data_IF_654499096783
#
_entry.id   IF_654499096783
#
_cell.length_a   1.000
_cell.length_b   1.000
_cell.length_c   1.000
_cell.angle_alpha   90.00
_cell.angle_beta   90.00
_cell.angle_gamma   90.00
#
_symmetry.space_group_name_H-M   'P 1'
#
loop_
_entity.id
_entity.type
_entity.pdbx_description
1 polymer ?
#
# COMPACT_ATOMS: atom_id res chain seq x y z
N UNK A 1 -23.50 -23.26 -27.59
CA UNK A 1 -24.82 -22.72 -27.67
C UNK A 1 -24.55 -23.18 -25.70
N UNK A 2 -24.86 -22.24 -24.97
CA UNK A 2 -23.95 -22.01 -23.43
C UNK A 2 -23.08 -21.77 -23.12
N UNK A 3 -22.88 -20.04 -22.54
CA UNK A 3 -23.82 -18.53 -22.43
C UNK A 3 -23.86 -18.84 -20.75
N UNK A 4 -22.73 -18.00 -20.62
CA UNK A 4 -23.18 -16.68 -19.29
C UNK A 4 -22.32 -17.26 -17.91
N UNK A 5 -21.47 -16.78 -17.27
CA UNK A 5 -20.74 -16.92 -15.79
C UNK A 5 -19.93 -15.78 -15.46
N UNK A 6 -20.83 -14.50 -15.09
CA UNK A 6 -20.16 -13.54 -14.69
C UNK A 6 -19.66 -13.65 -13.29
N UNK A 7 -18.51 -13.10 -12.92
CA UNK A 7 -18.24 -11.89 -11.29
C UNK A 7 -17.27 -11.21 -11.42
N UNK A 8 -17.54 -10.17 -11.19
CA UNK A 8 -16.94 -8.90 -10.59
C UNK A 8 -16.09 -9.01 -9.42
N UNK A 9 -14.78 -8.78 -8.65
CA UNK A 9 -14.47 -8.32 -7.84
C UNK A 9 -13.96 -6.40 -7.99
N UNK A 10 -15.03 -5.58 -8.08
CA UNK A 10 -15.14 -4.26 -6.78
C UNK A 10 -15.32 -3.73 -6.09
N UNK A 11 -13.90 -3.79 -5.21
CA UNK A 11 -13.85 -3.28 -3.98
C UNK A 11 -14.79 -1.75 -3.68
N UNK A 12 -15.97 -1.87 -3.93
CA UNK A 12 -16.74 -0.82 -3.74
C UNK A 12 -16.80 -0.14 -2.26
N UNK A 13 -15.61 0.85 -1.73
CA UNK A 13 -15.72 1.47 -0.62
C UNK A 13 -16.24 3.33 -0.82
N UNK A 14 -18.03 3.18 -0.91
CA UNK A 14 -17.90 4.38 -0.26
C UNK A 14 -19.35 4.80 -0.21
N UNK A 15 -19.96 4.77 1.20
CA UNK A 15 -21.60 5.73 0.95
C UNK A 15 -20.85 7.31 1.15
N UNK A 16 -21.19 7.88 -0.05
CA UNK A 16 -21.10 9.39 -0.13
C UNK A 16 -20.19 10.04 -0.78
N UNK A 17 -20.35 10.69 -1.82
CA UNK A 17 -19.23 11.17 -2.68
C UNK A 17 -18.13 10.80 -3.00
N UNK A 18 -18.32 9.83 -4.72
CA UNK A 18 -17.15 9.97 -5.16
C UNK A 18 -16.06 9.11 -4.84
N UNK A 19 -16.28 7.52 -5.64
CA UNK A 19 -15.12 6.67 -5.74
C UNK A 19 -14.42 7.42 -6.91
N UNK A 20 -13.21 8.18 -6.87
CA UNK A 20 -12.82 8.93 -7.81
C UNK A 20 -12.17 7.72 -8.42
N UNK A 21 -11.12 6.77 -8.12
CA UNK A 21 -10.25 6.26 -8.79
C UNK A 21 -10.73 4.53 -8.32
N UNK A 22 -10.14 3.25 -9.02
CA UNK A 22 -10.09 2.15 -8.46
C UNK A 22 -9.24 1.48 -9.33
N UNK A 23 -8.60 0.36 -9.19
CA UNK A 23 -7.54 -0.69 -9.68
C UNK A 23 -8.77 -1.34 -10.33
N UNK A 24 -8.68 -2.28 -11.58
CA UNK A 24 -9.85 -2.87 -12.46
C UNK A 24 -8.44 -3.94 -13.06
N UNK A 25 -8.17 -5.00 -12.95
CA UNK A 25 -8.08 -6.21 -13.66
C UNK A 25 -8.53 -6.38 -14.63
N UNK A 26 -8.11 -6.79 -15.63
CA UNK A 26 -8.05 -7.13 -17.07
C UNK A 26 -8.91 -5.61 -17.80
N UNK A 27 -9.08 -4.46 -16.80
CA UNK A 27 -9.48 -3.48 -17.83
C UNK A 27 -11.22 -3.32 -17.89
N UNK A 28 -11.79 -4.15 -17.43
CA UNK A 28 -13.29 -4.75 -17.75
C UNK A 28 -14.40 -3.48 -17.18
N UNK A 29 -13.63 -2.66 -16.52
CA UNK A 29 -14.89 -1.52 -16.30
C UNK A 29 -14.76 -0.53 -17.39
N UNK A 30 -13.73 -0.48 -18.22
CA UNK A 30 -13.42 0.86 -18.95
C UNK A 30 -14.48 1.46 -19.66
N UNK A 31 -15.05 2.33 -19.50
CA UNK A 31 -16.88 2.91 -20.14
C UNK A 31 -17.96 2.29 -19.21
N UNK A 32 -17.83 1.95 -18.40
CA UNK A 32 -18.94 1.45 -17.57
C UNK A 32 -19.40 2.80 -16.36
N UNK A 33 -20.59 2.66 -16.00
CA UNK A 33 -21.32 3.93 -15.58
C UNK A 33 -20.76 3.45 -13.74
N UNK A 34 -20.33 4.76 -13.35
CA UNK A 34 -19.56 4.96 -12.31
C UNK A 34 -20.41 6.25 -11.25
N UNK A 35 -21.33 6.74 -12.09
CA UNK A 35 -21.83 7.80 -11.05
C UNK A 35 -23.16 8.40 -12.77
N UNK A 36 -23.59 9.71 -12.15
CA UNK A 36 -24.82 9.96 -13.17
C UNK A 36 -24.44 10.74 -14.13
N UNK A 37 -24.40 10.89 -15.58
CA UNK A 37 -23.36 11.13 -16.32
C UNK A 37 -22.14 10.77 -16.16
N UNK A 38 -21.68 9.89 -15.46
CA UNK A 38 -20.39 9.39 -15.25
C UNK A 38 -19.82 8.21 -15.44
N UNK A 39 -18.82 7.78 -16.23
CA UNK A 39 -18.62 6.34 -16.91
C UNK A 39 -16.53 6.46 -16.11
N UNK A 40 -16.48 5.50 -16.20
CA UNK A 40 -14.51 4.74 -15.57
C UNK A 40 -14.04 5.20 -17.14
N UNK A 41 -13.00 6.24 -16.52
CA UNK A 41 -11.88 6.06 -17.80
C UNK A 41 -10.44 5.32 -17.60
N UNK A 42 -9.83 4.58 -18.35
CA UNK A 42 -8.33 4.25 -17.73
C UNK A 42 -7.67 5.80 -17.94
N UNK A 43 -6.82 5.84 -16.58
CA UNK A 43 -5.93 6.97 -16.81
C UNK A 43 -4.69 6.17 -16.95
N UNK A 44 -4.44 4.70 -16.52
CA UNK A 44 -3.05 3.95 -16.69
C UNK A 44 -3.22 2.61 -16.69
N UNK A 45 -2.32 2.12 -17.98
CA UNK A 45 -2.23 0.51 -18.12
C UNK A 45 -1.15 -0.03 -17.52
N UNK A 46 -1.10 -0.97 -16.17
CA UNK A 46 0.15 -1.66 -15.76
C UNK A 46 -0.22 -2.79 -16.90
N UNK A 47 0.89 -3.54 -17.18
CA UNK A 47 1.00 -4.54 -18.26
C UNK A 47 2.20 -5.46 -17.53
N UNK A 48 1.60 -6.19 -16.81
CA UNK A 48 2.53 -7.48 -16.48
C UNK A 48 2.59 -8.64 -17.53
N UNK A 49 4.11 -8.62 -18.19
CA UNK A 49 4.78 -9.98 -18.76
C UNK A 49 5.16 -10.63 -17.90
N UNK A 50 5.05 -11.97 -17.33
CA UNK A 50 5.38 -13.17 -16.88
C UNK A 50 5.49 -14.01 -17.82
N UNK A 51 6.52 -15.43 -18.26
CA UNK A 51 6.55 -15.99 -18.95
C UNK A 51 5.41 -16.63 -19.48
N UNK A 52 4.50 -16.90 -18.52
CA UNK A 52 3.26 -17.83 -18.86
C UNK A 52 1.73 -16.83 -18.69
N UNK A 53 1.96 -15.67 -18.51
CA UNK A 53 0.53 -14.75 -18.42
C UNK A 53 1.08 -13.07 -18.56
N UNK A 54 0.27 -13.10 -19.44
CA UNK A 54 -0.19 -11.72 -19.64
C UNK A 54 -0.94 -10.75 -18.77
N UNK A 55 -0.71 -9.85 -17.46
CA UNK A 55 -2.16 -9.79 -17.18
C UNK A 55 -1.96 -8.34 -16.76
N UNK A 56 -2.98 -7.59 -17.64
CA UNK A 56 -3.21 -6.23 -17.58
C UNK A 56 -3.59 -5.70 -16.60
N UNK A 57 -3.68 -4.44 -15.83
CA UNK A 57 -4.50 -3.65 -14.59
C UNK A 57 -4.64 -2.23 -15.17
N UNK A 58 -5.59 -1.89 -15.20
CA UNK A 58 -6.69 -0.52 -15.30
C UNK A 58 -6.31 -0.03 -14.18
N UNK A 59 -5.64 1.49 -13.79
CA UNK A 59 -6.15 2.87 -12.98
C UNK A 59 -7.37 2.91 -13.74
N UNK A 60 -8.56 3.23 -13.12
CA UNK A 60 -9.92 4.23 -13.69
C UNK A 60 -9.90 5.13 -12.95
N UNK A 61 -10.31 6.15 -13.67
CA UNK A 61 -10.79 7.57 -12.91
C UNK A 61 -12.06 7.36 -13.25
N UNK A 62 -13.45 7.81 -12.39
CA UNK A 62 -14.68 8.12 -12.66
C UNK A 62 -14.96 9.65 -13.14
N UNK A 63 -15.14 9.67 -14.33
CA UNK A 63 -15.09 11.08 -14.99
C UNK A 63 -16.22 11.35 -15.65
N UNK A 64 -16.76 12.41 -16.28
CA UNK A 64 -17.95 13.20 -16.91
C UNK A 64 -18.03 12.06 -18.26
N UNK A 65 -19.24 11.15 -18.62
CA UNK A 65 -19.59 10.31 -19.87
C UNK A 65 -18.46 11.29 -21.50
N UNK A 66 -19.32 12.63 -21.35
CA UNK A 66 -19.02 13.37 -22.28
C UNK A 66 -18.30 15.37 -21.88
N UNK A 67 -17.66 15.61 -22.88
CA UNK A 67 -17.29 17.18 -22.61
C UNK A 67 -18.90 17.92 -22.60
N UNK A 68 -19.90 17.53 -23.26
CA UNK A 68 -21.20 18.44 -22.67
C UNK A 68 -21.38 18.45 -21.50
N UNK A 69 -20.74 17.67 -20.26
CA UNK A 69 -20.63 17.67 -18.98
C UNK A 69 -19.58 18.18 -18.37
N UNK A 70 -19.45 19.16 -16.97
CA UNK A 70 -18.75 19.75 -16.67
C UNK A 70 -18.61 19.23 -14.87
N UNK A 71 -17.79 18.64 -14.40
CA UNK A 71 -17.55 18.16 -13.28
C UNK A 71 -17.50 19.70 -11.77
N UNK A 72 -18.71 19.18 -11.35
CA UNK A 72 -18.81 20.35 -10.04
C UNK A 72 -19.79 19.74 -8.69
N UNK A 73 -18.94 19.95 -7.47
CA UNK A 73 -18.79 19.20 -6.11
C UNK A 73 -19.24 17.70 -6.33
N UNK A 74 -18.72 16.74 -7.64
CA UNK A 74 -18.49 15.42 -7.34
C UNK A 74 -19.41 15.15 -8.41
N UNK A 75 -20.29 15.72 -9.11
CA UNK A 75 -21.50 15.59 -10.15
C UNK A 75 -21.22 16.31 -11.53
N UNK A 76 -21.46 15.77 -12.39
CA UNK A 76 -21.08 16.18 -14.06
C UNK A 76 -22.59 16.57 -14.33
N UNK A 77 -22.26 17.86 -14.60
CA UNK A 77 -23.61 19.17 -15.08
C UNK A 77 -23.34 19.19 -16.24
N UNK A 78 -23.97 19.33 -17.24
CA UNK A 78 -24.40 19.74 -18.72
C UNK A 78 -24.06 20.91 -18.62
N UNK A 79 -23.22 21.67 -19.79
CA UNK A 79 -22.70 22.89 -19.90
C UNK A 79 -23.88 23.77 -20.07
N UNK A 80 -24.95 23.19 -20.79
CA UNK A 80 -25.98 25.08 -21.10
C UNK A 80 -27.22 24.65 -19.92
N UNK A 81 -26.96 23.90 -18.46
CA UNK A 81 -27.27 24.03 -17.55
C UNK A 81 -26.33 25.54 -16.53
N UNK A 82 -25.46 25.40 -17.07
CA UNK A 82 -24.45 26.27 -16.45
C UNK A 82 -25.01 27.43 -16.87
N UNK A 83 -25.50 28.45 -16.03
CA UNK A 83 -25.88 30.01 -16.26
C UNK A 83 -24.74 30.80 -16.75
N UNK A 84 -25.20 31.01 -18.03
CA UNK A 84 -23.91 32.16 -19.24
C UNK A 84 -23.63 33.27 -18.20
N UNK A 85 -22.26 33.14 -17.51
CA UNK A 85 -21.81 33.42 -16.59
C UNK A 85 -20.70 35.04 -17.29
N UNK A 86 -22.02 35.64 -17.82
CA UNK A 86 -21.12 36.99 -18.08
C UNK A 86 -21.49 38.17 -17.30
N UNK A 87 -21.69 37.94 -15.88
CA UNK A 87 -20.87 38.94 -15.36
C UNK A 87 -20.02 38.35 -14.06
N UNK A 88 -19.16 37.25 -14.39
CA UNK A 88 -18.47 36.65 -13.39
C UNK A 88 -17.56 37.26 -12.33
N UNK A 89 -17.09 38.52 -13.08
CA UNK A 89 -16.61 39.69 -12.90
C UNK A 89 -17.02 40.63 -11.23
N UNK A 90 -18.49 40.28 -11.50
CA UNK A 90 -19.28 41.38 -10.31
C UNK A 90 -19.75 40.32 -8.94
N UNK A 91 -19.62 38.56 -9.41
CA UNK A 91 -19.34 37.78 -8.53
C UNK A 91 -18.00 37.13 -7.69
N UNK A 92 -17.36 37.41 -8.72
CA UNK A 92 -15.89 36.96 -7.89
C UNK A 92 -15.28 37.84 -6.74
N UNK A 93 -15.97 38.93 -6.48
CA UNK A 93 -15.86 39.86 -5.54
C UNK A 93 -16.61 39.32 -4.26
N UNK A 94 -17.51 38.36 -4.15
CA UNK A 94 -18.71 37.81 -3.22
C UNK A 94 -17.71 36.51 -2.42
N UNK A 95 -16.95 36.12 -3.65
CA UNK A 95 -16.44 34.42 -3.78
C UNK A 95 -14.86 34.96 -3.59
N UNK A 96 -14.59 36.22 -3.06
CA UNK A 96 -13.01 36.18 -3.33
C UNK A 96 -12.33 35.84 -1.79
N UNK A 97 -11.76 35.27 -2.01
CA UNK A 97 -11.09 34.35 -1.11
C UNK A 97 -9.68 35.44 0.06
N UNK A 98 -10.30 35.63 1.47
CA UNK A 98 -9.56 36.58 2.12
C UNK A 98 -8.44 36.51 1.89
N UNK A 99 -7.96 35.31 2.01
CA UNK A 99 -6.74 34.44 2.31
C UNK A 99 -5.64 34.95 1.35
N UNK A 100 -5.64 35.61 -0.40
CA UNK A 100 -4.97 36.73 -0.63
C UNK A 100 -4.77 37.80 -0.42
N UNK A 101 -4.87 38.24 0.57
CA UNK A 101 -5.20 40.06 0.88
C UNK A 101 -6.06 40.82 0.52
N UNK A 102 -7.39 40.00 -0.06
CA UNK A 102 -8.90 40.72 -0.78
C UNK A 102 -8.57 40.38 -2.78
N UNK A 103 -7.59 40.32 -2.66
CA UNK A 103 -7.54 39.88 -4.47
C UNK A 103 -7.60 38.58 -4.90
N UNK A 104 -7.33 38.03 -6.06
CA UNK A 104 -7.28 37.08 -6.87
C UNK A 104 -5.44 36.88 -6.54
N UNK A 105 -5.06 35.40 -6.14
CA UNK A 105 -4.47 34.92 -5.59
C UNK A 105 -3.15 34.58 -7.44
N UNK A 106 -1.78 34.97 -7.24
CA UNK A 106 -1.23 34.78 -8.00
C UNK A 106 -0.92 34.03 -8.00
N UNK A 107 -0.49 33.01 -9.76
CA UNK A 107 0.04 31.71 -10.13
C UNK A 107 1.21 31.60 -9.00
N UNK A 108 1.41 30.43 -8.21
CA UNK A 108 2.66 30.25 -7.23
C UNK A 108 2.65 30.77 -5.89
N UNK A 109 1.60 31.73 -5.27
CA UNK A 109 2.09 32.78 -4.44
C UNK A 109 1.48 31.60 -3.38
N UNK A 110 2.37 31.80 -2.49
CA UNK A 110 2.24 31.15 -1.35
C UNK A 110 1.26 31.68 -0.33
N UNK A 111 0.21 31.30 0.33
CA UNK A 111 -0.88 31.08 1.53
C UNK A 111 -0.27 30.47 3.02
N UNK A 112 -0.28 31.47 4.23
CA UNK A 112 -0.38 30.24 5.04
C UNK A 112 -1.43 29.82 5.70
N UNK A 113 -2.04 28.67 5.67
CA UNK A 113 -3.17 28.03 5.71
C UNK A 113 -3.14 27.19 7.32
N UNK A 114 -3.10 27.78 8.06
CA UNK A 114 -2.99 26.94 9.68
C UNK A 114 -3.64 25.81 9.49
N UNK A 115 -4.55 26.02 9.30
CA UNK A 115 -5.67 24.61 9.57
C UNK A 115 -5.80 23.43 7.95
N UNK A 116 -5.00 23.69 7.00
CA UNK A 116 -5.28 22.98 5.58
C UNK A 116 -6.71 23.15 5.33
N UNK A 117 -7.25 24.10 5.58
CA UNK A 117 -8.96 24.18 4.91
C UNK A 117 -8.70 25.10 3.56
N UNK A 118 -7.80 25.33 2.94
CA UNK A 118 -7.79 25.54 1.77
C UNK A 118 -7.55 24.45 0.82
N UNK A 119 -7.23 23.41 1.39
CA UNK A 119 -6.45 22.71 0.00
C UNK A 119 -7.66 22.19 -1.07
N UNK A 120 -7.22 22.37 -2.21
CA UNK A 120 -8.76 22.08 -3.49
C UNK A 120 -9.59 23.11 -3.61
N UNK A 121 -9.61 24.22 -2.90
CA UNK A 121 -10.13 25.53 -3.10
C UNK A 121 -9.54 26.12 -3.81
N UNK A 122 -11.00 26.88 -4.97
CA UNK A 122 -10.37 27.41 -5.84
C UNK A 122 -9.95 28.71 -5.37
N UNK A 123 -8.73 29.51 -6.00
CA UNK A 123 -8.31 30.33 -5.85
C UNK A 123 -7.82 31.56 -6.37
N UNK A 124 -8.25 31.26 -7.84
CA UNK A 124 -8.49 31.79 -8.98
C UNK A 124 -9.01 31.38 -10.09
N UNK A 125 -9.26 31.60 -11.56
CA UNK A 125 -9.44 31.26 -12.47
C UNK A 125 -8.35 30.22 -13.02
N UNK A 126 -9.20 28.62 -13.29
CA UNK A 126 -8.16 27.98 -13.49
C UNK A 126 -7.44 27.46 -12.51
N UNK A 127 -7.05 27.96 -11.19
CA UNK A 127 -6.26 27.88 -10.03
C UNK A 127 -6.93 27.12 -8.71
N UNK A 128 -6.54 26.29 -8.02
CA UNK A 128 -6.61 25.92 -6.67
C UNK A 128 -5.10 25.79 -5.92
N UNK A 129 -5.64 26.10 -4.74
CA UNK A 129 -4.69 25.84 -3.47
C UNK A 129 -4.37 24.35 -3.15
N UNK A 130 -2.91 24.51 -3.56
CA UNK A 130 -2.13 23.09 -3.29
C UNK A 130 -1.00 23.42 -2.08
N UNK A 131 -1.41 22.10 -1.15
CA UNK A 131 -0.19 22.39 -0.13
C UNK A 131 0.83 22.00 -0.10
N UNK A 132 2.04 22.49 -0.32
CA UNK A 132 3.42 22.58 -0.39
C UNK A 132 3.97 22.61 0.67
N UNK A 133 3.77 23.21 1.78
CA UNK A 133 4.59 22.73 3.07
C UNK A 133 3.19 22.53 4.48
N UNK A 134 3.70 21.63 5.10
CA UNK A 134 2.75 21.29 6.23
C UNK A 134 3.40 21.27 7.94
N UNK A 135 3.54 22.91 8.31
CA UNK A 135 4.01 22.95 9.46
C UNK A 135 3.24 22.31 10.57
N UNK A 136 3.74 21.23 10.95
CA UNK A 136 3.08 20.65 12.00
C UNK A 136 3.28 21.61 13.73
N UNK A 137 2.63 22.55 13.74
CA UNK A 137 2.07 23.28 15.24
C UNK A 137 1.07 22.47 15.60
N UNK A 138 0.07 21.70 15.97
CA UNK A 138 -0.47 20.28 16.64
C UNK A 138 0.11 21.05 18.10
N UNK A 139 -0.64 21.97 19.27
CA UNK A 139 -0.51 21.87 20.38
C UNK A 139 -1.69 21.11 20.87
N UNK A 140 -0.74 20.02 22.16
CA UNK A 140 -1.42 19.30 22.57
C UNK A 140 -2.83 19.38 23.13
N UNK A 141 -3.83 18.65 22.75
CA UNK A 141 -5.06 19.40 23.44
C UNK A 141 -6.28 18.37 22.31
N UNK A 142 -6.73 17.54 22.72
CA UNK A 142 -7.92 16.68 22.53
C UNK A 142 -8.85 16.55 21.05
N UNK A 143 -8.64 14.90 20.60
CA UNK A 143 -9.01 14.73 19.54
C UNK A 143 -9.95 13.39 19.86
N UNK A 144 -11.11 13.19 19.44
CA UNK A 144 -11.38 11.78 20.19
C UNK A 144 -11.05 10.61 19.17
N UNK A 145 -11.26 9.67 20.39
CA UNK A 145 -10.91 8.20 20.09
C UNK A 145 -11.45 7.66 19.10
N UNK A 146 -11.46 7.91 17.78
CA UNK A 146 -12.79 7.72 16.98
C UNK A 146 -12.41 7.60 15.41
N UNK A 147 -11.50 7.36 15.05
CA UNK A 147 -10.93 7.14 13.70
C UNK A 147 -9.72 6.65 13.69
N UNK A 148 -10.06 5.20 13.18
CA UNK A 148 -9.30 3.88 12.86
C UNK A 148 -8.86 4.06 11.88
N UNK A 149 -8.26 4.75 10.71
CA UNK A 149 -8.15 5.22 9.23
C UNK A 149 -6.81 4.93 9.46
N UNK A 150 -6.23 3.89 8.73
CA UNK A 150 -4.19 3.56 8.76
C UNK A 150 -3.95 4.82 7.41
N UNK A 151 -4.08 5.74 8.44
CA UNK A 151 -3.28 7.26 8.35
C UNK A 151 -2.11 6.77 8.47
N UNK A 152 -0.74 6.54 6.96
CA UNK A 152 0.08 6.19 7.95
C UNK A 152 0.54 8.06 8.77
N UNK A 153 0.96 7.77 9.94
CA UNK A 153 1.25 8.73 11.07
C UNK A 153 2.08 9.77 10.04
N UNK A 154 2.16 11.00 10.13
CA UNK A 154 2.64 11.87 9.09
C UNK A 154 4.31 12.17 9.74
N UNK A 155 4.90 11.69 9.39
CA UNK A 155 6.45 11.95 10.09
C UNK A 155 7.21 12.31 8.88
N UNK A 156 8.30 12.84 8.98
CA UNK A 156 9.21 13.53 7.90
C UNK A 156 8.67 14.39 7.14
N UNK A 157 7.42 15.43 7.94
CA UNK A 157 6.62 16.45 7.26
C UNK A 157 5.53 15.92 6.42
N UNK A 158 5.14 14.87 6.19
CA UNK A 158 4.07 13.93 5.42
C UNK A 158 5.05 13.62 4.10
N UNK A 159 6.24 14.04 3.79
CA UNK A 159 6.77 13.04 2.58
C UNK A 159 7.46 11.82 3.13
N UNK A 160 8.16 10.90 2.43
CA UNK A 160 9.42 9.94 2.61
C UNK A 160 10.44 10.56 3.29
N UNK A 161 10.97 10.31 4.46
CA UNK A 161 11.65 10.57 5.60
C UNK A 161 12.93 10.34 4.12
N UNK A 162 14.45 11.48 4.43
CA UNK A 162 15.14 11.51 3.64
C UNK A 162 16.47 10.51 4.46
N UNK A 163 17.36 9.60 3.55
CA UNK A 163 18.74 9.09 4.81
C UNK A 163 19.07 9.68 5.61
N UNK A 164 19.36 8.91 6.75
CA UNK A 164 19.71 9.52 7.90
C UNK A 164 19.10 10.59 8.66
N UNK A 165 17.41 11.40 8.17
CA UNK A 165 16.85 12.02 9.15
C UNK A 165 16.37 11.14 10.11
N UNK A 166 16.24 11.86 10.99
CA UNK A 166 15.95 11.80 12.88
C UNK A 166 14.50 12.02 13.05
N UNK A 167 14.15 11.46 13.73
CA UNK A 167 12.84 11.82 14.39
C UNK A 167 12.41 11.33 15.66
N UNK A 168 11.78 12.04 16.50
CA UNK A 168 11.22 11.29 17.66
C UNK A 168 9.91 10.88 17.56
N UNK A 169 9.66 9.64 18.14
CA UNK A 169 8.12 8.58 17.57
C UNK A 169 8.06 8.32 19.05
N UNK A 170 6.82 8.89 19.62
CA UNK A 170 6.35 8.74 20.67
C UNK A 170 5.48 7.66 21.07
N UNK A 171 6.05 6.68 21.57
CA UNK A 171 5.67 5.03 21.92
C UNK A 171 6.47 4.28 21.26
N UNK A 172 7.42 4.63 20.21
CA UNK A 172 8.03 3.72 20.11
C UNK A 172 7.22 2.89 18.26
N UNK A 173 6.55 3.12 18.13
CA UNK A 173 5.57 2.37 17.00
C UNK A 173 6.42 2.33 15.59
N UNK A 174 7.39 2.91 15.83
CA UNK A 174 7.74 3.15 13.89
C UNK A 174 9.10 2.31 13.85
N UNK A 175 9.45 1.63 14.62
CA UNK A 175 10.70 0.91 14.57
C UNK A 175 10.55 -0.58 13.58
N UNK A 176 11.46 -0.41 12.57
CA UNK A 176 11.61 -1.19 11.74
C UNK A 176 10.24 -0.78 10.45
N UNK A 177 9.63 0.05 10.65
CA UNK A 177 8.64 0.41 9.66
C UNK A 177 9.24 1.40 8.65
N UNK A 178 9.22 1.03 7.14
CA UNK A 178 9.39 1.26 5.66
C UNK A 178 8.83 2.91 6.34
N UNK A 179 10.12 4.39 6.22
CA UNK A 179 10.49 5.78 5.42
C UNK A 179 10.76 5.69 4.36
N UNK A 180 11.03 5.36 3.57
CA UNK A 180 11.41 5.49 2.26
C UNK A 180 11.95 4.24 1.18
N UNK A 181 12.27 4.14 0.14
CA UNK A 181 12.94 3.73 -0.63
C UNK A 181 13.87 2.61 0.13
N UNK A 182 13.86 1.19 0.04
CA UNK A 182 14.86 0.87 0.41
C UNK A 182 15.42 1.05 1.95
N UNK A 183 13.98 1.67 3.30
CA UNK A 183 14.94 2.09 3.95
C UNK A 183 13.58 2.08 4.85
N UNK A 184 14.58 1.83 6.28
CA UNK A 184 13.65 1.43 7.47
C UNK A 184 13.97 2.62 8.77
N UNK A 185 12.81 2.65 9.68
CA UNK A 185 13.06 3.45 10.79
C UNK A 185 13.70 2.45 11.71
N UNK A 186 15.29 2.93 12.46
CA UNK A 186 16.25 1.68 12.95
C UNK A 186 15.85 3.11 14.23
N UNK A 187 16.19 2.34 15.46
CA UNK A 187 16.06 3.00 17.12
C UNK A 187 17.55 3.31 17.04
N UNK A 188 17.55 5.06 17.51
CA UNK A 188 19.22 5.71 18.12
C UNK A 188 19.33 5.62 19.34
N UNK A 189 18.28 5.50 20.31
CA UNK A 189 17.97 6.23 21.01
C UNK A 189 16.36 6.02 21.98
N UNK A 190 16.36 6.24 23.00
CA UNK A 190 15.26 6.05 24.11
C UNK A 190 15.56 7.25 25.61
N UNK A 191 14.19 7.71 25.45
CA UNK A 191 13.82 8.71 26.98
C UNK A 191 12.47 8.36 27.30
N UNK A 192 12.56 8.84 28.39
CA UNK A 192 11.19 8.86 29.46
C UNK A 192 10.45 10.18 29.57
N UNK A 193 9.81 10.99 28.80
CA UNK A 193 8.84 11.81 29.25
C UNK A 193 8.45 11.82 30.96
N UNK A 194 8.46 13.24 31.55
CA UNK A 194 8.48 13.03 33.14
C UNK A 194 6.77 12.39 33.38
N UNK A 195 6.59 12.20 32.79
CA UNK A 195 4.30 11.53 32.41
C UNK A 195 4.50 10.25 32.18
N UNK A 196 5.98 9.72 32.31
CA UNK A 196 6.66 7.93 32.01
C UNK A 196 6.35 7.80 30.71
N UNK A 197 5.57 8.68 29.94
CA UNK A 197 5.90 8.25 28.26
C UNK A 197 6.77 8.09 27.58
N UNK A 198 7.35 6.84 27.11
CA UNK A 198 8.31 6.83 26.45
C UNK A 198 8.64 7.08 25.04
N UNK A 199 9.40 7.98 24.48
CA UNK A 199 10.14 8.31 23.41
C UNK A 199 11.16 7.71 22.70
N UNK A 200 11.04 7.20 21.88
CA UNK A 200 11.83 6.82 20.91
C UNK A 200 12.82 7.46 19.88
N UNK A 201 13.91 8.06 19.99
CA UNK A 201 14.75 8.71 18.71
C UNK A 201 15.27 7.86 17.96
N UNK A 202 14.52 7.78 16.49
CA UNK A 202 14.64 7.05 15.41
C UNK A 202 15.31 7.37 13.69
N UNK A 203 15.75 6.93 13.47
CA UNK A 203 16.75 7.10 12.35
C UNK A 203 15.98 6.53 10.82
N UNK A 204 16.10 7.48 9.66
CA UNK A 204 15.62 6.61 8.05
C UNK A 204 17.17 5.86 8.02
N UNK A 205 17.28 4.86 8.04
CA UNK A 205 18.54 3.75 7.61
C UNK A 205 18.22 2.59 6.71
N UNK A 206 19.07 2.17 5.92
CA UNK A 206 19.22 1.40 4.76
C UNK A 206 18.50 0.01 5.66
N UNK A 207 17.31 -0.35 4.57
CA UNK A 207 16.51 -1.64 5.06
C UNK A 207 17.73 -2.83 5.82
N UNK A 208 18.72 -3.14 5.27
CA UNK A 208 19.76 -4.26 5.40
C UNK A 208 21.17 -4.26 5.25
N UNK A 209 22.05 -4.68 5.55
CA UNK A 209 23.62 -4.71 5.17
C UNK A 209 23.80 -4.58 3.36
N UNK A 210 22.74 -5.36 3.18
CA UNK A 210 22.74 -5.66 1.36
C UNK A 210 22.85 -4.31 0.38
N UNK A 211 22.79 -3.15 1.53
CA UNK A 211 21.90 -2.01 0.69
C UNK A 211 22.74 -1.12 1.34
N UNK A 212 24.07 -0.70 0.26
CA UNK A 212 24.82 0.72 0.93
C UNK A 212 24.21 2.49 0.34
N UNK A 213 24.56 3.06 1.35
CA UNK A 213 24.43 4.35 1.86
C UNK A 213 25.09 5.14 0.50
N UNK A 214 24.08 5.96 -0.96
CA UNK A 214 25.13 6.35 -2.07
C UNK A 214 24.26 7.19 -2.01
N UNK A 215 24.78 8.62 -1.86
CA UNK A 215 24.29 9.87 -2.53
C UNK A 215 22.49 10.20 -1.66
N UNK A 216 21.98 9.48 -0.85
CA UNK A 216 21.09 10.22 0.31
C UNK A 216 20.35 8.60 -0.31
N UNK A 217 20.62 8.07 -0.78
CA UNK A 217 19.61 6.61 -0.96
C UNK A 217 20.26 5.62 -0.64
N UNK A 218 19.43 4.38 -0.24
CA UNK A 218 19.99 2.89 -0.29
C UNK A 218 20.13 2.64 -1.55
N UNK A 219 20.99 1.80 -2.16
CA UNK A 219 21.24 1.06 -3.36
C UNK A 219 22.01 -0.53 -3.26
N UNK A 220 21.03 -1.38 -3.99
CA UNK A 220 21.80 -2.85 -3.42
C UNK A 220 23.19 -2.78 -4.14
N UNK A 221 23.91 -3.18 -3.06
CA UNK A 221 25.71 -3.06 -3.68
C UNK A 221 26.41 -4.54 -4.23
N UNK A 222 26.38 -4.14 -5.55
CA UNK A 222 26.72 -5.03 -6.51
C UNK A 222 27.86 -5.86 -6.17
N UNK A 223 28.63 -5.68 -5.07
CA UNK A 223 29.65 -6.92 -4.74
C UNK A 223 29.58 -7.94 -3.96
N UNK A 224 28.27 -8.66 -3.89
CA UNK A 224 28.36 -9.87 -4.09
C UNK A 224 27.50 -11.34 -4.97
N UNK A 225 28.28 -11.29 -6.26
CA UNK A 225 28.37 -12.46 -6.67
C UNK A 225 29.51 -13.27 -6.61
N UNK A 226 29.49 -14.31 -5.10
CA UNK A 226 30.43 -14.68 -4.94
C UNK A 226 30.03 -15.77 -4.96
N UNK A 227 30.38 -16.71 -5.86
CA UNK A 227 30.58 -18.18 -5.76
C UNK A 227 30.56 -18.94 -4.17
N UNK A 228 29.12 -19.79 -3.78
CA UNK A 228 29.58 -21.15 -3.36
C UNK A 228 29.40 -21.78 -3.41
N UNK A 229 29.74 -22.83 -4.56
CA UNK A 229 29.72 -24.38 -4.75
C UNK A 229 28.37 -25.27 -4.97
N UNK A 230 27.89 -25.39 -6.23
CA UNK A 230 26.76 -26.61 -6.18
C UNK A 230 27.24 -28.02 -6.57
N UNK A 231 26.99 -28.65 -5.66
CA UNK A 231 27.11 -30.65 -6.16
C UNK A 231 26.36 -30.82 -5.03
N UNK A 232 25.50 -32.12 -4.92
CA UNK A 232 25.45 -32.79 -6.33
C UNK A 232 24.50 -33.83 -5.62
N UNK A 233 23.52 -34.70 -6.77
CA UNK A 233 23.27 -34.72 -7.83
C UNK A 233 22.11 -35.89 -7.93
N UNK A 234 21.48 -36.17 -9.09
CA UNK A 234 20.64 -37.03 -9.75
C UNK A 234 19.27 -37.55 -8.96
N UNK A 235 18.26 -38.06 -8.78
CA UNK A 235 17.48 -38.25 -10.73
C UNK A 235 16.30 -39.01 -10.05
N UNK A 236 15.38 -38.98 -11.50
CA UNK A 236 14.25 -39.78 -11.53
C UNK A 236 13.49 -40.82 -11.09
N UNK A 237 12.39 -40.82 -10.93
CA UNK A 237 11.45 -41.31 -12.01
C UNK A 237 9.57 -41.64 -12.16
N UNK A 238 8.81 -41.65 -12.23
CA UNK A 238 7.05 -42.15 -12.59
C UNK A 238 6.99 -43.12 -11.80
N UNK A 239 5.81 -43.70 -11.95
CA UNK A 239 4.03 -42.32 -12.36
C UNK A 239 3.19 -43.66 -11.71
N UNK A 240 1.64 -42.94 -11.45
CA UNK A 240 0.35 -43.26 -11.99
C UNK A 240 -0.73 -44.15 -10.96
N UNK A 241 -1.69 -43.73 -10.84
CA UNK A 241 -2.62 -44.37 -10.35
C UNK A 241 -3.49 -43.85 -9.69
N UNK A 242 -4.54 -43.03 -10.50
CA UNK A 242 -5.71 -42.62 -10.36
C UNK A 242 -7.21 -43.68 -10.39
N UNK A 243 -8.77 -43.48 -10.09
CA UNK A 243 -9.11 -42.18 -10.34
C UNK A 243 -10.50 -42.13 -8.86
N UNK A 244 -10.94 -40.62 -8.80
CA UNK A 244 -12.28 -40.34 -9.05
C UNK A 244 -13.37 -40.85 -8.26
N UNK A 245 -14.23 -40.13 -7.16
CA UNK A 245 -15.24 -39.03 -7.83
C UNK A 245 -16.50 -40.12 -7.17
N UNK A 246 -18.00 -39.51 -7.06
CA UNK A 246 -18.41 -38.07 -7.06
C UNK A 246 -19.28 -37.39 -5.91
N UNK A 247 -19.05 -35.92 -5.93
CA UNK A 247 -20.45 -34.93 -5.95
C UNK A 247 -21.78 -35.01 -4.85
N UNK A 248 -21.60 -33.95 -4.46
CA UNK A 248 -23.03 -33.24 -4.05
C UNK A 248 -23.34 -32.05 -2.88
N UNK A 249 -23.02 -30.82 -3.07
CA UNK A 249 -23.90 -29.59 -3.25
C UNK A 249 -24.30 -29.25 -2.23
N UNK A 250 -24.04 -27.86 -1.68
CA UNK A 250 -24.73 -26.50 -1.55
C UNK A 250 -23.75 -25.26 -1.40
N UNK A 251 -23.73 -23.93 -1.65
CA UNK A 251 -22.87 -23.29 -1.93
C UNK A 251 -23.55 -21.68 -2.17
N UNK A 252 -23.07 -20.74 -2.67
CA UNK A 252 -22.15 -19.57 -2.36
C UNK A 252 -22.05 -18.39 -1.25
N UNK A 253 -20.84 -18.57 -1.03
CA UNK A 253 -19.80 -16.84 -0.62
C UNK A 253 -18.93 -16.88 -1.73
N UNK A 254 -18.53 -15.74 -1.96
CA UNK A 254 -17.57 -15.62 -3.05
C UNK A 254 -16.31 -16.31 -2.51
N UNK A 255 -15.55 -16.77 -3.73
CA UNK A 255 -14.22 -17.38 -3.37
C UNK A 255 -13.39 -16.72 -2.87
N UNK A 256 -13.04 -16.96 -1.47
CA UNK A 256 -11.68 -16.63 -0.93
C UNK A 256 -11.04 -17.41 -1.92
N UNK A 257 -9.80 -17.03 -2.12
CA UNK A 257 -8.33 -17.64 -3.03
C UNK A 257 -7.58 -17.41 -1.32
N UNK A 258 -8.14 -18.15 -0.39
CA UNK A 258 -7.37 -19.05 0.59
C UNK A 258 -6.63 -20.08 0.06
N UNK A 259 -5.17 -20.05 -0.66
CA UNK A 259 -4.23 -20.93 -0.22
C UNK A 259 -4.17 -21.33 0.86
N UNK A 260 -5.14 -21.62 1.99
CA UNK A 260 -5.40 -22.05 2.95
C UNK A 260 -4.14 -23.11 3.68
N UNK A 261 -3.12 -22.66 3.99
CA UNK A 261 -1.70 -23.65 4.56
C UNK A 261 -1.50 -23.84 5.45
N UNK A 262 -3.01 -24.67 6.25
CA UNK A 262 -3.03 -24.97 7.36
C UNK A 262 -2.23 -26.62 7.71
N UNK A 263 -1.06 -26.60 7.98
CA UNK A 263 -0.37 -27.41 8.13
C UNK A 263 0.71 -27.94 7.29
N UNK A 264 1.16 -27.45 6.40
CA UNK A 264 1.85 -27.48 4.98
C UNK A 264 3.08 -25.99 4.74
N UNK A 265 3.99 -26.22 4.30
CA UNK A 265 4.68 -25.14 3.34
C UNK A 265 3.84 -25.16 2.10
N UNK A 266 3.75 -24.00 1.93
CA UNK A 266 3.25 -22.88 0.96
C UNK A 266 3.75 -21.85 0.46
N UNK A 267 3.38 -21.49 -0.77
CA UNK A 267 3.98 -20.27 -0.49
C UNK A 267 2.29 -18.99 -1.41
N UNK A 268 2.36 -17.86 -1.14
CA UNK A 268 1.00 -17.01 -0.73
C UNK A 268 1.39 -15.44 -1.64
N UNK A 269 0.96 -15.02 -2.00
CA UNK A 269 0.80 -13.56 -2.33
C UNK A 269 -0.37 -12.53 -1.69
N UNK A 270 0.53 -11.84 -0.66
CA UNK A 270 -0.13 -11.22 0.55
C UNK A 270 0.14 -9.35 0.52
N UNK A 271 -1.36 -8.74 -0.47
CA UNK A 271 -0.97 -7.52 -0.29
C UNK A 271 -0.65 -6.85 1.25
N UNK A 272 0.43 -5.80 1.03
CA UNK A 272 -0.21 -4.99 2.47
C UNK A 272 0.95 -5.70 3.49
N UNK A 273 1.44 -7.02 2.80
CA UNK A 273 2.31 -8.10 4.20
C UNK A 273 1.62 -8.26 4.96
N UNK A 274 0.35 -8.85 5.41
CA UNK A 274 -0.74 -8.39 6.28
C UNK A 274 -0.80 -9.76 7.09
N UNK A 275 0.18 -10.98 6.66
CA UNK A 275 0.17 -12.05 7.21
C UNK A 275 1.89 -12.07 7.91
N UNK A 276 2.60 -11.30 7.81
CA UNK A 276 4.03 -11.36 8.29
C UNK A 276 4.18 -12.00 9.74
N UNK A 277 4.83 -13.04 10.01
CA UNK A 277 4.95 -13.36 11.23
C UNK A 277 3.31 -13.86 12.01
N UNK A 278 2.45 -14.07 11.30
CA UNK A 278 1.00 -14.58 11.61
C UNK A 278 1.63 -16.42 11.35
N UNK A 279 0.81 -16.98 12.53
CA UNK A 279 0.67 -18.50 12.47
C UNK A 279 0.17 -18.91 11.32
N UNK A 280 0.83 -20.29 10.49
CA UNK A 280 -0.16 -20.14 9.66
C UNK A 280 0.12 -21.99 9.34
N UNK A 281 0.67 -23.18 10.71
CA UNK A 281 0.89 -24.35 11.15
C UNK A 281 1.15 -24.23 12.39
N UNK A 282 1.26 -25.82 13.04
CA UNK A 282 2.02 -26.03 14.07
C UNK A 282 3.60 -26.02 14.33
N UNK A 283 3.82 -24.89 15.28
CA UNK A 283 5.33 -24.48 14.78
C UNK A 283 5.63 -23.64 13.28
N UNK A 284 4.69 -23.29 12.94
CA UNK A 284 4.80 -22.90 11.65
C UNK A 284 4.39 -21.30 11.30
N UNK A 285 5.13 -20.22 10.87
CA UNK A 285 4.70 -19.06 10.48
C UNK A 285 4.76 -18.43 8.89
N UNK A 286 4.10 -17.34 8.11
CA UNK A 286 4.39 -16.70 7.37
C UNK A 286 6.11 -16.26 7.43
N UNK A 287 6.87 -16.46 6.67
CA UNK A 287 8.10 -15.56 6.48
C UNK A 287 7.89 -15.27 5.37
N UNK A 288 8.30 -13.56 4.90
CA UNK A 288 8.61 -13.32 3.73
C UNK A 288 9.82 -13.65 2.86
N UNK A 289 9.54 -14.27 1.23
CA UNK A 289 10.72 -14.95 0.60
C UNK A 289 11.05 -13.45 -0.17
N UNK A 290 10.12 -12.59 -0.37
CA UNK A 290 10.31 -11.87 -1.58
C UNK A 290 9.31 -11.06 -1.26
N UNK A 291 9.60 -9.76 -1.96
CA UNK A 291 8.80 -8.29 -1.71
C UNK A 291 9.26 -7.35 -2.41
N UNK A 292 7.85 -7.11 -3.26
CA UNK A 292 7.35 -6.35 -4.26
C UNK A 292 6.86 -5.03 -4.29
N UNK A 293 7.60 -4.16 -4.69
CA UNK A 293 7.15 -2.48 -3.57
C UNK A 293 7.13 -2.25 -5.50
N UNK A 294 6.11 -1.36 -5.37
CA UNK A 294 5.87 -0.92 -6.62
C UNK A 294 6.24 0.57 -6.52
N UNK A 295 6.16 0.88 -8.06
CA UNK A 295 7.11 2.33 -8.29
C UNK A 295 6.75 3.64 -7.51
N UNK A 296 4.92 3.55 -7.39
CA UNK A 296 4.61 4.88 -6.35
C UNK A 296 4.61 4.37 -5.14
N UNK A 297 5.41 3.46 -4.75
CA UNK A 297 5.62 3.37 -3.00
C UNK A 297 4.18 3.17 -2.20
N UNK A 298 2.95 3.49 -2.93
CA UNK A 298 1.62 2.67 -2.32
C UNK A 298 0.92 1.39 -2.12
N UNK A 299 2.00 0.34 -2.50
CA UNK A 299 1.44 -0.89 -2.89
C UNK A 299 2.60 -1.59 -2.45
N UNK A 300 2.80 -2.59 -1.04
CA UNK A 300 3.63 -3.64 -1.46
C UNK A 300 2.86 -4.77 -1.48
N UNK A 301 3.50 -5.53 -2.35
CA UNK A 301 2.98 -7.15 -2.27
C UNK A 301 4.39 -8.08 -1.39
N UNK A 302 4.05 -8.65 -0.49
CA UNK A 302 4.63 -9.98 0.04
C UNK A 302 4.48 -11.52 -0.86
N UNK A 303 5.24 -11.90 -1.35
CA UNK A 303 5.48 -12.86 -1.29
C UNK A 303 6.28 -14.04 -0.14
N UNK A 304 5.03 -14.53 0.33
CA UNK A 304 5.02 -15.52 1.61
C UNK A 304 5.41 -16.62 2.10
N UNK A 305 6.01 -17.17 2.27
CA UNK A 305 5.90 -18.80 3.03
C UNK A 305 5.74 -18.81 4.15
N UNK A 306 5.28 -20.69 4.27
CA UNK A 306 4.74 -21.17 5.21
C UNK A 306 5.85 -21.85 5.77
N UNK A 307 6.26 -21.23 6.84
CA UNK A 307 8.14 -21.67 7.24
C UNK A 307 8.29 -22.26 8.67
N UNK A 308 8.63 -22.79 9.08
CA UNK A 308 9.26 -23.58 10.77
C UNK A 308 9.82 -22.15 11.35
N UNK A 309 8.76 -21.67 12.56
CA UNK A 309 8.97 -20.76 13.37
C UNK A 309 10.49 -20.11 13.70
N UNK A 310 11.15 -21.44 14.25
CA UNK A 310 12.85 -20.62 14.76
C UNK A 310 13.72 -22.34 14.36
N UNK A 311 15.15 -22.27 13.90
CA UNK A 311 15.57 -23.19 13.84
C UNK A 311 15.38 -24.00 14.18
N UNK A 312 15.12 -24.66 15.72
CA UNK A 312 14.67 -25.42 16.63
C UNK A 312 13.98 -26.52 16.15
N UNK A 313 12.79 -26.19 14.92
CA UNK A 313 12.36 -26.81 14.37
C UNK A 313 12.46 -27.38 12.71
N UNK A 314 12.73 -28.69 12.60
CA UNK A 314 13.00 -29.20 11.29
C UNK A 314 11.41 -29.32 10.52
N UNK A 315 11.36 -29.18 9.24
CA UNK A 315 10.39 -29.31 8.41
C UNK A 315 10.57 -30.80 7.68
N UNK A 316 9.81 -32.01 8.21
CA UNK A 316 9.23 -33.37 7.81
C UNK A 316 8.02 -33.57 7.64
N UNK A 317 7.74 -33.80 6.25
CA UNK A 317 6.29 -33.86 5.67
C UNK A 317 5.36 -32.83 5.98
N UNK A 318 6.34 -31.71 5.64
CA UNK A 318 4.95 -30.70 5.89
C UNK A 318 4.77 -29.64 7.14
N UNK A 319 5.36 -30.09 8.40
CA UNK A 319 5.37 -30.39 9.41
C UNK A 319 6.04 -30.05 9.93
N UNK A 320 6.42 -28.96 10.75
CA UNK A 320 7.67 -28.65 12.07
C UNK A 320 8.04 -29.23 13.38
N UNK A 321 8.77 -30.35 13.64
CA UNK A 321 9.07 -30.98 14.11
C UNK A 321 10.68 -30.88 15.27
N UNK A 322 10.41 -30.41 16.34
CA UNK A 322 11.11 -30.05 16.87
C UNK A 322 12.39 -31.33 17.19
N UNK A 323 13.66 -30.30 16.79
CA UNK A 323 14.96 -31.16 16.31
C UNK A 323 15.47 -31.77 18.03
N UNK A 324 15.63 -32.68 18.10
CA UNK A 324 16.00 -33.62 19.36
C UNK A 324 17.60 -33.22 19.10
N UNK A 325 18.01 -32.05 20.26
CA UNK A 325 19.39 -31.89 20.25
C UNK A 325 20.20 -33.44 21.14
N UNK A 326 20.96 -34.12 19.79
CA UNK A 326 22.19 -34.90 20.28
C UNK A 326 22.99 -34.63 21.30
N UNK A 327 23.03 -34.57 22.19
CA UNK A 327 23.78 -34.19 23.33
C UNK A 327 24.89 -34.75 23.35
N UNK A 328 25.69 -33.99 22.58
CA UNK A 328 27.24 -34.76 22.27
C UNK A 328 27.85 -35.53 23.44
N UNK A 329 27.72 -37.13 23.66
CA UNK A 329 28.19 -37.20 24.46
C UNK A 329 29.75 -37.17 24.77
N UNK A 330 30.21 -35.96 25.20
CA UNK A 330 31.46 -35.39 25.97
C UNK A 330 31.80 -36.17 27.24
N UNK A 331 31.53 -37.64 27.09
CA UNK A 331 31.78 -38.59 28.07
C UNK A 331 33.59 -38.57 27.65
N UNK A 332 34.13 -38.02 28.82
CA UNK A 332 35.72 -37.83 28.62
C UNK A 332 36.52 -38.94 28.79
N UNK A 333 37.64 -39.66 28.29
CA UNK A 333 38.20 -40.99 28.78
C UNK A 333 38.43 -41.33 30.06
#
# INVERSE_FOLDING_TARGET
MYRNGEMLIALLYSVGNSCTRIYDEFCTQTNSECGHNMVYKTVERLIYTDETLNLETCIQECKCISDEYVQSNGQCIKQNNIPALRNETERISEILPKYCAGRLCALDEKVSDTLCSLTGKKCGLNMVFKTVHQSLRMRLGTVPSTFRAEILPKYCAGRECALDEEISDVSCTLAGKICGTNMIFGNIGKSHTTNGAEVCFQKCTCISEEYIKTNGQCILSAKRKKTTTPILTQQSTTSTGYPQLPVQRTIQKPPETRANCEGRSCEIRDPLCTLTSRKCGHNMVYKTSERLIYIDGHLEICIQQCKCISEEYIEKDGRCIKQERKENETQVT
#
